data_IF_390256007922
#
_entry.id   IF_390256007922
#
_cell.length_a   1.000
_cell.length_b   1.000
_cell.length_c   1.000
_cell.angle_alpha   90.00
_cell.angle_beta   90.00
_cell.angle_gamma   90.00
#
_symmetry.space_group_name_H-M   'P 1'
#
loop_
_entity.id
_entity.type
_entity.pdbx_description
1 polymer ?
#
# COMPACT_ATOMS: atom_id res chain seq x y z
N UNK A 1 -18.01 20.78 18.21
CA UNK A 1 -18.64 19.31 17.94
C UNK A 1 -18.34 18.86 16.53
N UNK A 2 -19.27 19.41 15.63
CA UNK A 2 -18.71 18.94 14.09
C UNK A 2 -17.56 19.37 13.23
N UNK A 3 -16.82 20.10 13.59
CA UNK A 3 -15.35 20.65 13.52
C UNK A 3 -14.52 19.50 14.25
N UNK A 4 -14.74 18.61 15.42
CA UNK A 4 -14.04 17.80 16.09
C UNK A 4 -14.12 16.44 15.57
N UNK A 5 -15.34 16.38 14.49
CA UNK A 5 -15.61 14.68 13.91
C UNK A 5 -14.75 15.21 12.47
N UNK A 6 -14.80 15.85 12.45
CA UNK A 6 -13.79 16.27 10.45
C UNK A 6 -12.70 15.91 10.94
N UNK A 7 -12.16 16.63 12.16
CA UNK A 7 -11.11 16.46 12.23
C UNK A 7 -10.23 14.91 12.38
N UNK A 8 -11.35 14.21 13.36
CA UNK A 8 -10.65 12.75 13.55
C UNK A 8 -11.14 12.23 12.08
N UNK A 9 -12.10 12.25 11.24
CA UNK A 9 -12.14 11.75 9.94
C UNK A 9 -10.78 12.19 8.99
N UNK A 10 -10.35 13.35 9.02
CA UNK A 10 -9.18 13.64 8.37
C UNK A 10 -7.81 13.01 8.91
N UNK A 11 -7.46 12.53 10.38
CA UNK A 11 -6.47 11.96 10.88
C UNK A 11 -6.92 10.52 10.39
N UNK A 12 -7.75 9.77 10.59
CA UNK A 12 -8.09 8.23 10.23
C UNK A 12 -7.54 8.46 8.43
N UNK A 13 -8.07 9.33 7.71
CA UNK A 13 -7.78 9.34 6.10
C UNK A 13 -6.38 9.24 5.88
N UNK A 14 -5.65 10.14 6.67
CA UNK A 14 -4.44 10.32 6.94
C UNK A 14 -3.43 8.94 7.40
N UNK A 15 -3.87 9.00 7.94
CA UNK A 15 -3.06 7.11 8.47
C UNK A 15 -3.61 6.35 8.16
N UNK A 16 -5.12 6.30 7.15
CA UNK A 16 -5.38 4.91 6.51
C UNK A 16 -4.26 5.00 4.39
N UNK A 17 -4.26 6.34 4.17
CA UNK A 17 -3.46 6.84 3.05
C UNK A 17 -2.02 6.68 3.34
N UNK A 18 -0.90 6.84 4.65
CA UNK A 18 0.37 6.33 5.05
C UNK A 18 0.36 5.00 5.47
N UNK A 19 -0.52 4.21 5.89
CA UNK A 19 -0.74 2.79 5.72
C UNK A 19 -0.62 2.10 4.63
N UNK A 20 -1.38 2.46 3.66
CA UNK A 20 -1.23 2.10 2.20
C UNK A 20 -0.27 2.17 1.43
N UNK A 21 0.20 3.77 1.82
CA UNK A 21 1.76 4.15 1.41
C UNK A 21 2.87 3.03 2.02
N UNK A 22 3.05 2.74 3.43
CA UNK A 22 4.20 1.94 3.68
C UNK A 22 4.11 0.73 2.89
N UNK A 23 2.50 0.01 2.98
CA UNK A 23 2.09 -1.15 2.05
C UNK A 23 2.91 -1.48 0.83
N UNK A 24 2.93 -0.48 0.11
CA UNK A 24 3.97 -0.04 -1.74
C UNK A 24 5.33 0.24 -1.72
N UNK A 25 5.68 0.79 -0.62
CA UNK A 25 7.03 0.82 0.21
C UNK A 25 7.63 -0.73 0.43
N UNK A 26 6.99 -1.24 1.57
CA UNK A 26 7.31 -2.59 1.81
C UNK A 26 7.39 -3.82 -0.06
N UNK A 27 6.94 -3.20 -0.50
CA UNK A 27 7.27 -4.03 -2.43
C UNK A 27 7.94 -3.50 -2.65
N UNK A 28 8.48 -2.01 -3.06
CA UNK A 28 9.14 -1.70 -3.58
C UNK A 28 10.64 -1.77 -3.05
N UNK A 29 10.49 -2.06 -1.54
CA UNK A 29 11.90 -2.45 -0.65
C UNK A 29 12.44 -3.83 -1.43
N UNK A 30 11.24 -5.14 -1.38
CA UNK A 30 11.71 -6.30 -1.73
C UNK A 30 12.05 -6.50 -3.08
N UNK A 31 11.74 -5.67 -3.77
CA UNK A 31 12.13 -5.33 -5.07
C UNK A 31 13.24 -4.75 -5.63
N UNK A 32 12.97 -3.64 -4.36
CA UNK A 32 14.46 -2.62 -4.98
C UNK A 32 15.83 -3.52 -4.14
N UNK A 33 15.78 -4.58 -3.19
CA UNK A 33 17.14 -4.62 -2.96
C UNK A 33 17.63 -5.75 -3.88
N UNK A 34 19.44 -5.73 -3.74
CA UNK A 34 20.04 -6.12 -4.47
C UNK A 34 20.15 -8.02 -4.25
N UNK A 35 19.22 -8.61 -3.69
CA UNK A 35 19.40 -10.15 -3.66
C UNK A 35 18.76 -10.87 -4.61
N UNK A 36 19.76 -11.64 -5.07
CA UNK A 36 18.86 -13.02 -6.35
C UNK A 36 17.99 -13.68 -5.44
N UNK A 37 16.51 -13.31 -5.44
CA UNK A 37 15.49 -13.62 -5.13
C UNK A 37 14.50 -14.33 -6.31
N UNK A 38 13.81 -15.63 -6.07
CA UNK A 38 13.64 -16.59 -7.07
C UNK A 38 11.98 -15.59 -7.55
N UNK A 39 11.52 -14.43 -7.39
CA UNK A 39 10.60 -13.78 -7.30
C UNK A 39 11.17 -13.20 -8.60
N UNK A 40 12.57 -12.85 -8.99
CA UNK A 40 13.18 -11.88 -10.15
C UNK A 40 13.13 -13.15 -11.61
N UNK A 41 13.45 -14.62 -11.23
CA UNK A 41 13.30 -15.85 -12.20
C UNK A 41 11.88 -15.78 -12.97
N UNK A 42 10.97 -15.05 -12.15
CA UNK A 42 9.45 -14.93 -13.03
C UNK A 42 8.90 -13.47 -13.49
N UNK A 43 8.74 -13.38 -14.58
CA UNK A 43 9.28 -11.92 -15.31
C UNK A 43 7.46 -11.04 -14.87
N UNK A 44 6.28 -12.47 -14.47
CA UNK A 44 5.26 -11.85 -14.05
C UNK A 44 5.21 -11.13 -12.65
N UNK A 45 6.04 -11.82 -11.66
CA UNK A 45 5.90 -11.96 -10.32
C UNK A 45 5.61 -10.52 -10.22
N UNK A 46 6.50 -9.62 -10.10
CA UNK A 46 6.18 -8.03 -9.94
C UNK A 46 5.25 -7.29 -10.43
N UNK A 47 4.61 -8.01 -11.57
CA UNK A 47 3.49 -7.66 -12.24
C UNK A 47 2.10 -7.88 -11.22
N UNK A 48 2.25 -8.76 -10.97
CA UNK A 48 1.34 -10.02 -9.53
C UNK A 48 0.73 -8.94 -8.37
N UNK A 49 2.40 -8.50 -8.05
CA UNK A 49 2.61 -8.38 -6.25
C UNK A 49 2.29 -6.93 -6.51
N UNK A 50 2.12 -6.00 -8.16
CA UNK A 50 1.88 -4.48 -8.30
C UNK A 50 0.48 -4.30 -8.25
N UNK A 51 -0.47 -5.77 -8.63
CA UNK A 51 -1.89 -5.62 -9.06
C UNK A 51 -1.96 -5.58 -7.74
N UNK A 52 -2.47 -6.90 -7.21
CA UNK A 52 -2.40 -7.19 -6.09
C UNK A 52 -2.36 -6.46 -4.21
N UNK A 53 -0.99 -5.63 -4.54
CA UNK A 53 -0.88 -4.63 -3.59
C UNK A 53 -1.62 -3.31 -3.74
N UNK A 54 -1.85 -2.94 -5.13
CA UNK A 54 -2.49 -2.18 -5.81
C UNK A 54 -4.24 -2.32 -5.34
N UNK A 55 -4.75 -3.27 -5.71
CA UNK A 55 -5.77 -3.96 -5.46
C UNK A 55 -6.75 -3.95 -4.17
N UNK A 56 -5.35 -4.69 -3.02
CA UNK A 56 -5.22 -3.99 -1.94
C UNK A 56 -5.93 -3.15 -1.04
N UNK A 57 -4.73 -2.08 -1.70
CA UNK A 57 -4.63 -0.55 -1.21
C UNK A 57 -5.80 -0.01 -1.51
N UNK A 58 -6.24 -0.08 -2.55
CA UNK A 58 -7.93 0.60 -3.11
C UNK A 58 -8.89 -0.01 -2.24
N UNK A 59 -8.91 -1.22 -2.25
CA UNK A 59 -10.09 -1.89 -1.26
C UNK A 59 -10.14 -1.19 0.48
N UNK A 60 -8.88 -1.26 0.91
CA UNK A 60 -8.56 -0.45 2.31
C UNK A 60 -8.95 0.66 2.29
N UNK A 61 -8.80 1.61 1.08
CA UNK A 61 -8.89 3.31 0.70
C UNK A 61 -10.89 3.45 0.75
N UNK A 62 -11.25 2.89 0.52
CA UNK A 62 -12.65 2.47 -0.47
C UNK A 62 -13.37 2.05 0.91
N UNK A 63 -13.01 0.93 2.10
CA UNK A 63 -13.70 0.37 3.28
C UNK A 63 -13.45 1.97 4.36
N UNK A 64 -12.84 2.92 4.10
CA UNK A 64 -12.83 3.96 4.79
C UNK A 64 -13.58 5.23 3.92
#
# INVERSE_FOLDING_TARGET
DNVRNQLIQFELLLTTATFVVAIFGVVAGIFGMNFSISLFDEPDAFKWVLLITGACGLLIFCGF
#
